data_IF_453699121745
#
_entry.id   IF_453699121745
#
_cell.length_a   1.000
_cell.length_b   1.000
_cell.length_c   1.000
_cell.angle_alpha   90.00
_cell.angle_beta   90.00
_cell.angle_gamma   90.00
#
_symmetry.space_group_name_H-M   'P 1'
#
loop_
_entity.id
_entity.type
_entity.pdbx_description
1 polymer ?
#
# COMPACT_ATOMS: atom_id res chain seq x y z
N UNK A 1 -2.92 19.37 3.38
CA UNK A 1 -3.02 17.88 3.22
C UNK A 1 -4.58 17.66 3.19
N UNK A 2 -4.97 17.41 4.31
CA UNK A 2 -6.63 16.84 4.97
C UNK A 2 -7.68 17.96 3.93
N UNK A 3 -7.95 18.87 4.38
CA UNK A 3 -8.69 19.87 3.70
C UNK A 3 -8.72 20.21 2.05
N UNK A 4 -7.34 20.34 1.84
CA UNK A 4 -6.70 20.87 0.20
C UNK A 4 -6.62 19.49 -0.81
N UNK A 5 -6.20 18.07 -0.21
CA UNK A 5 -6.44 16.88 -1.00
C UNK A 5 -7.12 15.83 -0.86
N UNK A 6 -7.07 15.33 0.22
CA UNK A 6 -7.90 14.16 0.48
C UNK A 6 -9.03 14.48 0.31
N UNK A 7 -10.08 15.93 1.07
CA UNK A 7 -11.58 15.57 1.01
C UNK A 7 -11.89 16.17 -0.75
N UNK A 8 -10.97 17.36 -0.92
CA UNK A 8 -11.25 17.03 -2.64
C UNK A 8 -11.33 15.84 -3.61
N UNK A 9 -10.43 15.40 -3.56
CA UNK A 9 -10.27 13.87 -4.23
C UNK A 9 -11.47 13.09 -3.38
N UNK A 10 -12.59 12.93 -2.68
CA UNK A 10 -13.29 12.32 -2.47
C UNK A 10 -12.87 11.50 -0.98
N UNK A 11 -11.98 11.48 -0.36
CA UNK A 11 -11.18 11.04 0.89
C UNK A 11 -12.08 11.85 1.74
N UNK A 12 -13.16 11.09 2.80
CA UNK A 12 -14.37 11.77 3.40
C UNK A 12 -14.52 10.68 4.96
N UNK A 13 -13.75 9.48 5.13
CA UNK A 13 -13.81 8.77 5.80
C UNK A 13 -13.35 9.35 7.39
N UNK A 14 -13.93 9.46 8.05
CA UNK A 14 -13.26 10.19 9.79
C UNK A 14 -12.25 9.20 9.71
N UNK A 15 -12.32 8.32 10.21
CA UNK A 15 -11.32 7.48 10.77
C UNK A 15 -10.03 7.62 9.41
N UNK A 16 -9.88 7.78 8.13
CA UNK A 16 -8.96 7.86 7.15
C UNK A 16 -8.27 9.67 7.71
N UNK A 17 -9.17 10.13 7.75
CA UNK A 17 -8.73 11.77 8.52
C UNK A 17 -7.83 11.96 9.64
N UNK A 18 -8.74 11.45 10.47
CA UNK A 18 -7.63 11.10 11.75
C UNK A 18 -6.26 10.31 11.93
N UNK A 19 -6.59 9.30 11.17
CA UNK A 19 -5.16 8.45 11.17
C UNK A 19 -4.49 9.73 10.27
N UNK A 20 -4.22 10.04 9.03
CA UNK A 20 -3.83 11.16 8.46
C UNK A 20 -3.08 12.32 9.19
N UNK A 21 -3.93 12.58 10.05
CA UNK A 21 -3.59 13.81 10.74
C UNK A 21 -2.85 13.51 12.13
N UNK A 22 -3.03 12.49 12.59
CA UNK A 22 -2.48 11.58 14.08
C UNK A 22 -1.26 11.00 13.93
N UNK A 23 -0.99 11.03 12.45
CA UNK A 23 0.38 10.50 12.50
C UNK A 23 1.36 11.75 11.76
N UNK A 24 2.72 12.12 12.22
CA UNK A 24 3.29 13.11 11.71
C UNK A 24 4.15 12.99 10.33
N UNK A 25 3.53 13.23 9.39
CA UNK A 25 4.55 12.37 7.98
C UNK A 25 5.42 12.90 7.62
N UNK A 26 5.86 14.32 8.25
CA UNK A 26 7.90 14.16 8.36
C UNK A 26 8.15 13.84 9.10
N UNK A 27 8.15 12.91 9.97
CA UNK A 27 9.01 11.95 10.88
C UNK A 27 9.61 10.58 10.03
N UNK A 28 8.93 10.62 8.54
CA UNK A 28 9.16 9.45 8.22
C UNK A 28 9.90 9.93 6.63
N UNK A 29 10.08 11.34 6.53
CA UNK A 29 11.32 11.15 5.46
C UNK A 29 12.71 11.99 5.98
N UNK A 30 13.67 12.21 5.23
CA UNK A 30 14.74 12.91 5.15
C UNK A 30 14.38 14.48 5.73
N UNK A 31 15.57 14.39 6.87
CA UNK A 31 15.42 15.67 7.83
C UNK A 31 14.91 17.25 6.46
N UNK A 32 15.69 16.85 5.29
CA UNK A 32 15.61 18.23 4.19
C UNK A 32 14.35 18.04 3.73
N UNK A 33 13.30 16.66 3.59
CA UNK A 33 12.38 16.68 3.24
C UNK A 33 11.52 17.17 3.88
N UNK A 34 11.20 17.57 5.10
CA UNK A 34 10.24 17.37 5.74
C UNK A 34 9.56 18.86 5.60
N UNK A 35 9.99 20.02 5.03
CA UNK A 35 8.64 20.55 4.83
C UNK A 35 8.14 20.39 3.16
N UNK A 36 8.51 19.43 2.72
CA UNK A 36 7.85 19.07 1.37
C UNK A 36 6.74 17.79 1.39
N UNK A 37 7.12 17.30 2.75
CA UNK A 37 6.42 15.98 3.62
C UNK A 37 4.57 15.78 3.36
N UNK A 38 3.92 17.14 3.13
CA UNK A 38 2.82 17.06 2.90
C UNK A 38 2.30 17.94 1.55
N UNK A 39 3.04 17.58 0.94
CA UNK A 39 2.96 17.91 -0.97
C UNK A 39 2.62 16.52 -1.74
N UNK A 40 0.83 17.17 -2.22
CA UNK A 40 1.09 15.46 -2.41
C UNK A 40 1.44 15.05 -3.83
N UNK A 41 2.74 14.50 -3.69
CA UNK A 41 3.59 13.92 -4.50
C UNK A 41 5.01 12.77 -3.39
N UNK A 42 5.20 11.99 -4.28
CA UNK A 42 6.12 10.73 -4.03
C UNK A 42 7.45 11.93 -3.48
N UNK A 43 8.12 11.24 -2.06
CA UNK A 43 9.16 11.70 -1.54
C UNK A 43 10.37 10.90 -1.60
N UNK A 44 11.46 10.86 -2.39
CA UNK A 44 12.72 9.93 -2.44
C UNK A 44 13.26 9.48 -0.97
N UNK A 45 13.50 8.57 -0.51
CA UNK A 45 14.16 8.12 0.73
C UNK A 45 15.69 7.77 0.66
N UNK A 46 15.64 7.32 -1.06
CA UNK A 46 17.03 7.02 -0.84
C UNK A 46 17.20 5.40 -1.45
N UNK A 47 18.13 5.04 -1.73
CA UNK A 47 18.23 3.41 -1.89
C UNK A 47 17.39 2.66 -2.71
N UNK A 48 16.68 4.10 -3.99
CA UNK A 48 15.47 3.30 -4.65
C UNK A 48 13.87 3.10 -3.60
N UNK A 49 13.84 3.32 -3.10
CA UNK A 49 12.65 4.17 -1.83
C UNK A 49 12.31 5.00 -1.71
N UNK A 50 11.08 5.04 -1.79
CA UNK A 50 9.81 6.32 -1.64
C UNK A 50 8.87 6.43 -0.51
N UNK A 51 8.34 7.69 -0.14
CA UNK A 51 7.28 7.59 0.38
C UNK A 51 6.30 7.82 -0.73
N UNK A 52 4.90 7.21 -0.68
CA UNK A 52 4.25 7.31 -1.90
C UNK A 52 3.28 8.52 -1.46
N UNK A 53 2.43 9.16 -2.42
CA UNK A 53 2.13 10.75 -1.86
C UNK A 53 1.01 10.71 -0.92
N UNK A 54 1.01 11.08 -0.43
CA UNK A 54 -0.57 11.43 1.10
C UNK A 54 -1.69 11.14 0.52
N UNK A 55 -2.54 11.62 -1.19
CA UNK A 55 -3.34 11.02 -1.46
C UNK A 55 -3.82 9.66 -1.99
N UNK A 56 -2.44 8.87 -2.36
CA UNK A 56 -2.55 7.91 -2.37
C UNK A 56 -2.53 6.73 -1.03
N UNK A 57 -2.35 7.37 0.06
CA UNK A 57 -2.11 6.65 1.47
C UNK A 57 -3.64 6.69 2.14
N UNK A 58 -4.15 7.98 1.79
CA UNK A 58 -5.80 8.55 2.14
C UNK A 58 -6.77 7.41 1.20
N UNK A 59 -6.39 7.36 -0.19
CA UNK A 59 -7.32 6.42 -0.73
C UNK A 59 -7.45 5.11 -0.62
N UNK A 60 -6.02 4.64 -0.45
CA UNK A 60 -5.87 3.15 0.36
C UNK A 60 -6.38 2.87 1.38
N UNK A 61 -6.20 3.67 2.35
CA UNK A 61 -7.07 3.30 3.76
C UNK A 61 -8.48 3.81 3.42
N UNK A 62 -9.04 4.23 2.74
CA UNK A 62 -10.68 4.30 2.80
C UNK A 62 -11.15 2.86 1.86
N UNK A 63 -10.15 2.39 0.93
CA UNK A 63 -10.45 1.09 0.22
C UNK A 63 -10.22 -0.11 0.89
N UNK A 64 -9.05 0.19 1.96
CA UNK A 64 -9.10 -1.17 2.54
C UNK A 64 -9.84 -1.13 3.76
N UNK A 65 -10.86 -0.47 4.65
CA UNK A 65 -11.83 -0.41 5.57
C UNK A 65 -11.02 -1.09 6.94
N UNK A 66 -9.87 -0.61 7.18
CA UNK A 66 -8.75 -2.01 8.14
C UNK A 66 -10.24 -1.63 10.01
N UNK A 67 -10.01 -2.98 10.10
CA UNK A 67 -10.96 -3.54 11.12
C UNK A 67 -10.05 -4.19 12.29
N UNK A 68 -10.63 -3.80 13.89
CA UNK A 68 -9.78 -4.42 14.48
C UNK A 68 -9.91 -5.61 14.86
N UNK A 69 -10.85 -6.81 13.97
CA UNK A 69 -10.51 -8.11 13.65
C UNK A 69 -9.39 -8.62 13.03
N UNK A 70 -9.14 -7.33 12.14
CA UNK A 70 -7.85 -7.87 10.88
C UNK A 70 -6.76 -8.15 11.40
N UNK A 71 -5.99 -9.76 11.27
CA UNK A 71 -4.66 -9.86 11.07
C UNK A 71 -3.86 -8.96 9.93
N UNK A 72 -3.37 -8.00 9.98
CA UNK A 72 -2.67 -7.26 8.85
C UNK A 72 -1.40 -7.33 8.50
N UNK A 73 -1.07 -7.37 7.12
CA UNK A 73 0.38 -7.35 6.86
C UNK A 73 0.60 -5.98 5.71
N UNK A 74 1.57 -5.01 5.99
CA UNK A 74 1.71 -4.22 5.50
C UNK A 74 3.05 -4.72 4.80
N UNK A 75 3.22 -4.60 3.13
CA UNK A 75 4.65 -5.05 2.47
C UNK A 75 4.92 -3.22 2.66
N UNK A 76 6.36 -3.59 3.10
CA UNK A 76 6.05 -1.76 3.23
C UNK A 76 7.40 -1.62 2.11
N UNK A 77 7.15 0.14 1.48
CA UNK A 77 8.00 0.55 0.68
C UNK A 77 9.39 1.05 0.80
N UNK A 78 9.43 0.98 2.51
CA UNK A 78 10.58 1.82 2.75
C UNK A 78 10.12 2.85 3.70
N UNK A 79 9.21 3.49 3.62
CA UNK A 79 8.88 4.40 4.71
C UNK A 79 8.02 4.23 5.85
N UNK A 80 7.54 3.29 6.19
CA UNK A 80 7.09 2.57 7.54
C UNK A 80 6.08 3.67 7.53
N UNK A 81 5.53 4.75 6.70
CA UNK A 81 4.19 5.30 7.70
C UNK A 81 2.94 5.13 7.26
N UNK A 82 2.81 4.15 6.59
CA UNK A 82 1.48 3.21 5.81
C UNK A 82 1.33 2.38 6.86
N UNK A 83 2.19 1.77 7.49
CA UNK A 83 2.43 0.86 8.92
C UNK A 83 1.60 1.55 10.16
N UNK A 84 2.65 2.85 10.48
CA UNK A 84 2.13 3.76 11.41
C UNK A 84 0.62 3.64 11.17
N UNK A 85 -0.09 4.44 10.22
CA UNK A 85 -1.23 4.69 9.87
C UNK A 85 -2.31 3.77 10.27
N UNK A 86 -1.89 2.55 10.09
CA UNK A 86 -2.49 1.29 9.89
C UNK A 86 -3.00 0.53 11.00
N UNK A 87 -1.59 0.53 12.17
CA UNK A 87 -1.38 -0.18 13.43
C UNK A 87 -2.49 -0.06 14.20
N UNK A 88 -3.03 1.31 14.74
CA UNK A 88 -3.85 1.27 15.65
C UNK A 88 -5.71 0.95 15.48
N UNK A 89 -5.59 0.59 14.03
CA UNK A 89 -6.82 0.46 13.34
C UNK A 89 -7.07 -1.09 13.48
N UNK A 90 -5.97 -2.11 13.70
CA UNK A 90 -6.15 -3.08 13.17
C UNK A 90 -6.26 -4.36 14.57
N UNK A 91 -6.45 -5.47 14.71
CA UNK A 91 -6.12 -6.45 15.78
C UNK A 91 -4.66 -6.71 16.14
N UNK A 92 -3.82 -7.11 14.97
CA UNK A 92 -2.47 -7.28 14.89
C UNK A 92 -1.95 -7.17 13.76
N UNK A 93 -0.52 -6.54 13.34
CA UNK A 93 -0.15 -5.77 12.24
C UNK A 93 1.33 -6.63 12.33
N UNK A 94 1.81 -6.95 11.19
CA UNK A 94 3.09 -7.47 10.60
C UNK A 94 3.84 -6.57 9.63
N UNK A 95 5.02 -6.05 9.69
CA UNK A 95 5.37 -5.23 8.59
C UNK A 95 6.61 -6.20 7.73
N UNK A 96 6.47 -6.57 6.94
CA UNK A 96 7.46 -7.17 5.60
C UNK A 96 7.96 -5.95 4.74
N UNK A 97 9.51 -6.26 4.62
CA UNK A 97 10.16 -5.97 3.06
C UNK A 97 9.55 -6.93 1.91
N UNK A 98 9.76 -6.05 0.76
CA UNK A 98 9.03 -6.88 -0.35
C UNK A 98 10.11 -7.92 -0.39
N UNK A 99 11.02 -8.52 -0.40
CA UNK A 99 12.18 -9.07 -0.46
C UNK A 99 11.52 -10.64 0.62
N UNK A 100 11.00 -10.10 1.77
CA UNK A 100 10.67 -11.23 2.51
C UNK A 100 9.11 -11.69 2.34
N UNK A 101 8.77 -10.80 1.91
CA UNK A 101 6.99 -10.95 1.81
C UNK A 101 7.09 -11.77 -0.16
N UNK A 102 8.06 -12.10 -0.87
CA UNK A 102 8.23 -13.00 -1.82
C UNK A 102 9.07 -13.94 -1.12
N UNK A 103 9.24 -14.24 -0.13
CA UNK A 103 10.13 -15.78 0.39
C UNK A 103 9.73 -16.18 1.50
N UNK A 104 8.40 -15.47 2.19
CA UNK A 104 7.68 -16.05 2.96
C UNK A 104 6.49 -17.24 2.93
N UNK A 105 7.22 -18.05 4.15
CA UNK A 105 6.67 -19.37 4.26
C UNK A 105 5.18 -19.53 4.90
N UNK A 106 4.93 -18.78 5.48
CA UNK A 106 3.37 -18.61 6.07
C UNK A 106 2.09 -18.75 5.15
N UNK A 107 1.42 -20.02 5.21
CA UNK A 107 0.09 -19.44 4.21
C UNK A 107 -1.31 -18.93 4.84
N UNK A 108 -1.74 -18.22 4.17
CA UNK A 108 -3.43 -17.53 4.71
C UNK A 108 -3.36 -17.20 5.85
N UNK A 109 -2.73 -16.06 6.53
CA UNK A 109 -2.02 -15.53 7.26
C UNK A 109 -3.07 -14.42 7.68
N UNK A 110 -3.20 -14.04 6.47
CA UNK A 110 -3.66 -12.21 6.61
C UNK A 110 -5.24 -12.04 5.92
N UNK A 111 -5.78 -11.33 6.81
CA UNK A 111 -6.85 -10.94 6.40
C UNK A 111 -7.26 -9.72 5.80
N UNK A 112 -6.18 -8.86 5.86
CA UNK A 112 -5.98 -7.82 5.22
C UNK A 112 -4.26 -7.50 4.60
N UNK A 113 -3.70 -7.29 3.42
CA UNK A 113 -2.44 -7.04 2.79
C UNK A 113 -2.73 -5.51 2.12
N UNK A 114 -1.54 -5.21 2.47
CA UNK A 114 -1.15 -3.71 2.21
C UNK A 114 -0.27 -3.94 1.46
N UNK A 115 -0.21 -2.97 0.31
CA UNK A 115 1.47 -2.95 -0.06
C UNK A 115 1.65 -1.62 -0.89
N UNK A 116 2.57 -1.02 0.53
CA UNK A 116 2.87 0.64 0.19
C UNK A 116 3.69 0.80 -1.59
N UNK A 117 3.60 0.76 -2.32
CA UNK A 117 3.76 0.89 -3.60
C UNK A 117 2.96 0.09 -4.51
N UNK A 118 3.51 -0.02 -5.75
CA UNK A 118 2.75 -0.23 -7.26
C UNK A 118 3.36 -1.53 -7.53
N UNK A 119 2.69 -2.63 -8.19
CA UNK A 119 3.38 -3.88 -8.50
C UNK A 119 2.83 -4.14 -9.94
N UNK A 120 3.69 -4.94 -10.71
CA UNK A 120 2.86 -5.27 -11.76
C UNK A 120 1.90 -6.69 -12.03
N UNK A 121 2.02 -7.15 -10.91
CA UNK A 121 0.89 -8.70 -10.28
C UNK A 121 1.54 -9.03 -9.40
N UNK A 122 0.40 -9.48 -8.97
CA UNK A 122 0.29 -10.38 -7.56
C UNK A 122 1.23 -11.60 -7.78
N UNK A 123 1.84 -11.59 -7.12
CA UNK A 123 3.18 -13.01 -7.17
C UNK A 123 2.15 -14.18 -6.32
N UNK A 124 2.37 -15.00 -7.04
CA UNK A 124 2.15 -16.76 -6.15
C UNK A 124 1.98 -16.67 -4.47
N UNK A 125 3.52 -16.21 -4.04
CA UNK A 125 3.65 -16.59 -2.74
C UNK A 125 3.04 -15.10 -2.10
N UNK A 126 2.98 -14.08 -2.58
CA UNK A 126 1.76 -13.07 -1.87
C UNK A 126 0.62 -13.35 -1.73
N UNK A 127 0.31 -13.88 -2.86
CA UNK A 127 -1.60 -14.17 -2.83
C UNK A 127 -1.07 -15.79 -2.30
N UNK A 128 -0.52 -16.09 -1.16
CA UNK A 128 -0.64 -17.22 -0.49
C UNK A 128 -0.41 -17.03 0.73
N UNK A 129 0.19 -15.72 1.24
CA UNK A 129 -0.06 -14.81 2.41
C UNK A 129 -1.76 -14.40 2.75
N UNK A 130 -2.70 -13.62 1.17
CA UNK A 130 -3.44 -13.31 2.15
C UNK A 130 -4.80 -14.88 2.10
N UNK A 131 -5.45 -14.79 3.35
CA UNK A 131 -6.06 -15.35 4.12
C UNK A 131 -7.68 -15.48 3.34
N UNK A 132 -8.57 -16.98 2.90
CA UNK A 132 -9.64 -17.08 2.23
C UNK A 132 -10.65 -16.08 2.59
N UNK A 133 -11.31 -15.58 1.94
CA UNK A 133 -12.18 -14.19 1.71
C UNK A 133 -11.08 -12.80 2.30
N UNK A 134 -9.93 -12.98 2.42
CA UNK A 134 -9.42 -11.97 3.00
C UNK A 134 -8.92 -10.53 1.77
N UNK A 135 -8.48 -9.71 2.14
CA UNK A 135 -8.17 -8.41 0.67
C UNK A 135 -7.14 -8.04 0.78
N UNK A 136 -6.73 -7.43 -0.53
CA UNK A 136 -5.18 -6.86 -0.92
C UNK A 136 -5.48 -5.30 -1.32
N UNK A 137 -5.12 -4.22 -0.94
CA UNK A 137 -4.89 -3.33 -1.61
C UNK A 137 -3.28 -2.93 -2.23
N UNK A 138 -3.40 -2.00 -3.29
CA UNK A 138 -1.64 -1.97 -3.66
C UNK A 138 -2.27 -0.91 -4.70
N UNK A 139 -0.72 -0.31 -5.26
CA UNK A 139 -0.55 0.22 -6.90
C UNK A 139 -0.79 -1.35 -7.85
N UNK A 140 -1.43 -0.88 -8.70
CA UNK A 140 -1.07 -1.74 -9.72
C UNK A 140 -0.73 -0.57 -11.23
N UNK A 141 0.45 -1.60 -11.45
CA UNK A 141 1.21 -1.06 -13.11
C UNK A 141 1.02 -1.62 -14.05
N UNK A 142 0.04 -1.14 -15.18
CA UNK A 142 -0.89 -1.64 -16.04
C UNK A 142 0.10 -0.43 -17.79
N UNK A 143 0.81 -1.54 -18.17
CA UNK A 143 1.17 -0.42 -19.48
C UNK A 143 1.68 0.83 -18.71
N UNK A 144 2.58 0.83 -17.96
CA UNK A 144 3.30 2.11 -17.62
C UNK A 144 2.15 3.13 -16.80
N UNK A 145 0.90 2.76 -16.32
CA UNK A 145 0.19 3.77 -16.08
C UNK A 145 -0.52 3.26 -14.41
N UNK A 146 -0.02 4.03 -13.21
CA UNK A 146 -0.10 3.65 -11.96
C UNK A 146 -1.52 3.84 -11.76
N UNK A 147 -2.36 2.63 -10.69
CA UNK A 147 -3.43 2.66 -10.55
C UNK A 147 -3.70 2.38 -8.78
N UNK A 148 -4.55 3.01 -8.37
CA UNK A 148 -5.27 1.90 -7.02
C UNK A 148 -5.48 0.92 -7.25
N UNK A 149 -5.87 -0.27 -6.82
CA UNK A 149 -6.40 -1.62 -6.87
C UNK A 149 -6.41 -2.33 -5.53
N UNK A 150 -7.36 -2.72 -5.59
CA UNK A 150 -8.19 -3.74 -4.84
C UNK A 150 -8.04 -5.17 -5.02
N UNK A 151 -8.32 -5.96 -4.16
CA UNK A 151 -8.27 -7.39 -4.79
C UNK A 151 -8.77 -8.59 -3.66
N UNK A 152 -9.53 -9.25 -3.66
CA UNK A 152 -10.56 -10.35 -2.43
C UNK A 152 -9.65 -11.64 -3.32
N UNK A 153 -9.28 -12.53 -2.20
CA UNK A 153 -9.20 -13.93 -2.35
C UNK A 153 -10.41 -14.61 -2.41
N UNK A 154 -11.02 -15.38 -3.27
CA UNK A 154 -11.96 -16.27 -3.41
C UNK A 154 -11.82 -17.70 -3.93
N UNK A 155 -12.11 -18.62 -3.30
CA UNK A 155 -11.45 -20.13 -4.28
C UNK A 155 -10.25 -20.41 -4.49
N UNK A 156 -9.66 -20.06 -3.71
CA UNK A 156 -7.74 -19.71 -3.78
C UNK A 156 -7.24 -18.57 -4.79
N UNK A 157 -8.09 -18.13 -5.93
CA UNK A 157 -7.84 -17.00 -6.69
C UNK A 157 -7.55 -16.43 -5.88
N UNK A 158 -6.77 -14.75 -6.45
CA UNK A 158 -6.64 -13.40 -6.08
C UNK A 158 -6.68 -12.54 -7.50
N UNK A 159 -7.15 -11.69 -7.92
CA UNK A 159 -6.82 -11.26 -8.91
C UNK A 159 -7.87 -9.67 -8.47
N UNK A 160 -6.51 -8.29 -9.22
CA UNK A 160 -6.21 -7.35 -8.82
C UNK A 160 -7.85 -6.45 -9.64
N UNK A 161 -8.61 -6.00 -9.27
CA UNK A 161 -8.88 -5.00 -9.39
C UNK A 161 -9.23 -3.13 -9.91
N UNK A 162 -8.48 -2.63 -10.89
CA UNK A 162 -8.05 -1.28 -10.55
C UNK A 162 -9.14 -0.47 -10.48
N UNK A 163 -9.00 0.55 -9.85
CA UNK A 163 -9.90 1.56 -8.86
C UNK A 163 -9.79 2.96 -9.86
N UNK A 164 -8.57 3.91 -9.45
CA UNK A 164 -8.10 4.98 -9.76
C UNK A 164 -7.29 5.30 -10.47
N UNK A 165 -6.49 6.08 -11.71
CA UNK A 165 -5.13 6.55 -11.64
C UNK A 165 -4.59 7.34 -10.97
N UNK A 166 -3.54 7.22 -10.18
CA UNK A 166 -2.59 7.97 -9.40
C UNK A 166 -1.13 7.53 -9.46
N UNK A 167 -0.43 8.70 -8.88
CA UNK A 167 1.11 8.53 -9.45
C UNK A 167 1.61 6.82 -7.65
N UNK A 168 2.06 6.35 -7.69
CA UNK A 168 2.17 4.92 -7.06
C UNK A 168 3.85 4.99 -7.18
N UNK A 169 4.75 4.88 -6.22
CA UNK A 169 6.02 4.22 -6.24
C UNK A 169 5.95 3.01 -6.53
N UNK A 170 6.89 2.68 -8.16
CA UNK A 170 6.80 1.33 -8.47
C UNK A 170 7.81 0.37 -7.59
N UNK A 171 7.33 -0.54 -6.74
CA UNK A 171 8.08 -1.54 -6.11
C UNK A 171 8.55 -2.63 -7.52
N UNK A 172 9.76 -2.18 -7.93
CA UNK A 172 10.68 -3.35 -9.22
C UNK A 172 10.49 -5.23 -8.77
N UNK A 173 10.68 -5.33 -7.32
CA UNK A 173 10.85 -6.83 -7.01
C UNK A 173 9.43 -7.62 -7.41
N UNK A 174 8.38 -6.78 -7.66
CA UNK A 174 7.01 -7.09 -8.06
C UNK A 174 7.29 -7.55 -9.73
N UNK A 175 7.92 -6.90 -10.11
CA UNK A 175 7.80 -6.93 -12.04
C UNK A 175 8.02 -8.06 -12.51
N UNK A 176 6.87 -8.45 -13.50
CA UNK A 176 7.14 -9.69 -14.55
C UNK A 176 8.79 -10.07 -14.36
N UNK A 177 9.23 -11.16 -14.73
CA UNK A 177 9.91 -11.62 -15.19
C UNK A 177 10.15 -11.42 -17.12
N UNK A 178 10.96 -10.61 -17.37
CA UNK A 178 11.24 -9.89 -18.76
C UNK A 178 11.00 -11.90 -19.89
N UNK A 179 9.93 -11.72 -20.15
CA UNK A 179 9.83 -12.88 -21.02
C UNK A 179 10.33 -12.30 -22.74
N UNK A 180 11.16 -12.65 -23.33
CA UNK A 180 11.36 -12.37 -24.54
C UNK A 180 10.26 -13.35 -25.27
N UNK A 181 9.66 -12.53 -26.23
CA UNK A 181 8.81 -13.41 -27.45
C UNK A 181 9.38 -12.53 -28.52
N UNK A 182 9.82 -13.31 -29.54
CA UNK A 182 10.62 -13.42 -30.92
C UNK A 182 9.38 -13.06 -31.42
#
# INVERSE_FOLDING_TARGET
MIDSQLRTSGVNEAFVLDRMQAVAREDFVPEEMRAAAYTDRAIRLGEGKALAAPLFHGMMLAEAQPKADDTALVVDGGSGYLAALVEPLVGSLKTLSSDEALSAKKKGAYTLVLVDGAIEHVPAELAKLVAEGGRIVTGLVDRGVTRLATGRKAAGSLALLPLAEIGVPRLHQFDRPTSWSF
#
